data_IF_275090938532
#
_entry.id   IF_275090938532
#
_cell.length_a   1.000
_cell.length_b   1.000
_cell.length_c   1.000
_cell.angle_alpha   90.00
_cell.angle_beta   90.00
_cell.angle_gamma   90.00
#
_symmetry.space_group_name_H-M   'P 1'
#
loop_
_entity.id
_entity.type
_entity.pdbx_description
1 polymer ?
#
# COMPACT_ATOMS: atom_id res chain seq x y z
N UNK A 1 48.68 -71.92 -7.13
CA UNK A 1 47.82 -70.55 -7.73
C UNK A 1 46.56 -70.71 -8.38
N UNK A 2 45.58 -71.33 -8.17
CA UNK A 2 44.41 -70.59 -8.80
C UNK A 2 43.29 -71.06 -7.72
N UNK A 3 43.15 -69.98 -6.67
CA UNK A 3 41.84 -69.96 -6.04
C UNK A 3 41.11 -68.72 -6.15
N UNK A 4 41.40 -67.58 -7.10
CA UNK A 4 40.93 -66.21 -6.42
C UNK A 4 40.13 -66.29 -8.46
N UNK A 5 39.49 -67.21 -8.86
CA UNK A 5 38.80 -67.00 -10.27
C UNK A 5 37.32 -67.25 -9.78
N UNK A 6 37.04 -66.81 -8.59
CA UNK A 6 35.26 -67.08 -8.28
C UNK A 6 35.02 -65.82 -7.55
N UNK A 7 35.22 -64.38 -7.88
CA UNK A 7 34.82 -63.13 -7.86
C UNK A 7 34.16 -62.22 -8.78
N UNK A 8 34.25 -62.97 -9.79
CA UNK A 8 32.82 -61.75 -10.47
C UNK A 8 31.51 -61.82 -10.12
N UNK A 9 30.85 -62.57 -8.94
CA UNK A 9 29.63 -62.18 -8.66
C UNK A 9 29.39 -61.17 -7.48
N UNK A 10 30.69 -61.33 -6.91
CA UNK A 10 30.47 -60.24 -5.78
C UNK A 10 30.74 -58.66 -5.96
N UNK A 11 31.44 -58.39 -7.39
CA UNK A 11 32.11 -57.25 -7.55
C UNK A 11 30.49 -56.53 -8.34
N UNK A 12 29.55 -57.83 -8.86
CA UNK A 12 28.38 -57.15 -9.55
C UNK A 12 27.88 -56.58 -8.43
N UNK A 13 27.18 -57.40 -7.69
CA UNK A 13 26.40 -57.13 -6.83
C UNK A 13 26.57 -55.56 -5.80
N UNK A 14 27.90 -55.18 -5.28
CA UNK A 14 28.39 -54.33 -5.03
C UNK A 14 28.09 -53.01 -6.11
N UNK A 15 28.03 -53.31 -7.08
CA UNK A 15 27.69 -52.42 -8.36
C UNK A 15 26.41 -51.88 -7.94
N UNK A 16 25.53 -52.58 -8.46
CA UNK A 16 24.43 -52.66 -8.03
C UNK A 16 23.63 -52.21 -7.09
N UNK A 17 24.06 -52.32 -5.45
CA UNK A 17 24.04 -51.62 -4.62
C UNK A 17 24.47 -50.78 -4.40
N UNK A 18 25.65 -49.87 -5.59
CA UNK A 18 26.21 -48.49 -5.40
C UNK A 18 25.17 -47.64 -6.25
N UNK A 19 24.35 -48.24 -7.40
CA UNK A 19 23.53 -47.89 -8.08
C UNK A 19 22.25 -47.22 -7.42
N UNK A 20 21.54 -48.44 -6.45
CA UNK A 20 20.38 -48.47 -6.01
C UNK A 20 20.58 -46.84 -5.19
N UNK A 21 21.89 -47.49 -4.23
CA UNK A 21 21.96 -46.07 -3.16
C UNK A 21 22.00 -44.56 -3.77
N UNK A 22 22.89 -44.56 -4.82
CA UNK A 22 22.81 -43.20 -6.02
C UNK A 22 21.14 -42.72 -6.17
N UNK A 23 20.58 -43.52 -6.69
CA UNK A 23 19.49 -43.30 -7.00
C UNK A 23 18.12 -43.14 -6.08
N UNK A 24 18.25 -43.35 -4.65
CA UNK A 24 17.79 -42.86 -3.71
C UNK A 24 17.95 -41.90 -3.33
N UNK A 25 19.58 -41.61 -3.04
CA UNK A 25 19.96 -39.99 -2.90
C UNK A 25 19.71 -38.76 -3.57
N UNK A 26 19.62 -39.73 -5.51
CA UNK A 26 19.26 -38.34 -5.99
C UNK A 26 17.49 -38.27 -5.38
N UNK A 27 16.66 -39.25 -5.63
CA UNK A 27 15.52 -39.24 -5.31
C UNK A 27 15.34 -38.21 -4.20
N UNK A 28 16.26 -38.73 -3.20
CA UNK A 28 15.90 -37.36 -1.38
C UNK A 28 16.01 -36.17 -2.08
N UNK A 29 17.26 -36.01 -2.95
CA UNK A 29 17.59 -34.20 -2.90
C UNK A 29 16.61 -33.99 -3.85
N UNK A 30 15.81 -34.25 -5.01
CA UNK A 30 15.11 -33.96 -5.54
C UNK A 30 13.59 -33.42 -4.54
N UNK A 31 13.23 -34.71 -3.97
CA UNK A 31 12.57 -34.08 -2.51
C UNK A 31 12.51 -32.84 -1.79
N UNK A 32 13.76 -33.17 -1.32
CA UNK A 32 14.11 -31.61 -0.64
C UNK A 32 14.37 -30.36 -1.27
N UNK A 33 14.62 -30.43 -2.55
CA UNK A 33 13.97 -29.65 -3.63
C UNK A 33 13.02 -28.64 -3.81
N UNK A 34 12.65 -29.72 -3.96
CA UNK A 34 10.91 -29.66 -4.32
C UNK A 34 10.09 -28.62 -2.63
N UNK A 35 10.70 -29.31 -1.72
CA UNK A 35 10.34 -28.78 -0.65
C UNK A 35 10.86 -27.56 -0.35
N UNK A 36 11.68 -27.62 -0.58
CA UNK A 36 12.49 -25.55 -0.43
C UNK A 36 11.67 -25.21 -1.10
N UNK A 37 11.65 -25.58 -2.50
CA UNK A 37 11.22 -24.36 -3.60
C UNK A 37 9.36 -23.66 -3.64
N UNK A 38 8.72 -24.87 -3.14
CA UNK A 38 6.95 -24.81 -1.96
C UNK A 38 7.76 -23.45 -0.72
N UNK A 39 8.21 -23.84 0.10
CA UNK A 39 8.84 -23.23 1.19
C UNK A 39 8.92 -22.07 0.67
N UNK A 40 9.59 -21.78 0.06
CA UNK A 40 10.17 -20.75 -0.92
C UNK A 40 9.12 -19.66 -1.37
N UNK A 41 8.14 -20.23 -1.81
CA UNK A 41 6.86 -19.61 -2.66
C UNK A 41 5.75 -19.11 -1.97
N UNK A 42 6.00 -20.11 -0.61
CA UNK A 42 5.05 -19.71 0.70
C UNK A 42 5.95 -18.46 1.30
N UNK A 43 6.95 -18.39 1.84
CA UNK A 43 7.17 -17.37 2.48
C UNK A 43 7.44 -15.84 1.50
N UNK A 44 7.31 -16.26 0.15
CA UNK A 44 7.58 -14.64 -0.71
C UNK A 44 5.62 -14.52 -0.59
N UNK A 45 5.14 -15.23 -0.57
CA UNK A 45 3.35 -14.69 -0.74
C UNK A 45 2.96 -13.93 0.73
N UNK A 46 3.44 -15.26 1.96
CA UNK A 46 3.90 -14.09 2.93
C UNK A 46 4.13 -12.81 3.43
N UNK A 47 5.22 -12.64 2.49
CA UNK A 47 6.00 -11.36 2.57
C UNK A 47 5.28 -10.59 1.92
N UNK A 48 4.89 -10.66 0.43
CA UNK A 48 4.03 -9.85 -0.43
C UNK A 48 3.02 -9.26 0.31
N UNK A 49 2.57 -10.39 0.98
CA UNK A 49 1.31 -9.64 1.70
C UNK A 49 1.24 -9.18 3.28
N UNK A 50 2.24 -9.39 3.36
CA UNK A 50 2.50 -8.34 4.38
C UNK A 50 2.96 -6.83 4.36
N UNK A 51 3.95 -6.54 3.31
CA UNK A 51 4.50 -5.89 2.58
C UNK A 51 3.14 -4.78 2.38
N UNK A 52 2.42 -5.53 1.41
CA UNK A 52 0.65 -5.17 1.17
C UNK A 52 0.12 -4.38 2.43
N UNK A 53 -0.08 -5.00 3.24
CA UNK A 53 -0.87 -4.37 4.48
C UNK A 53 -0.37 -3.21 5.06
N UNK A 54 1.22 -3.29 5.22
CA UNK A 54 2.11 -2.30 5.44
C UNK A 54 1.78 -0.96 4.93
N UNK A 55 2.18 -1.14 3.05
CA UNK A 55 1.53 -0.23 2.41
C UNK A 55 0.04 0.76 2.57
N UNK A 56 -0.71 -0.08 3.17
CA UNK A 56 -2.33 0.31 2.72
C UNK A 56 -2.55 1.25 4.53
N UNK A 57 -1.56 0.58 5.58
CA UNK A 57 -1.73 0.87 6.68
C UNK A 57 -0.46 2.21 6.61
N UNK A 58 0.03 2.61 6.05
CA UNK A 58 1.06 4.03 5.32
C UNK A 58 -0.26 4.57 5.03
N UNK A 59 -0.94 4.26 4.10
CA UNK A 59 -1.92 5.24 3.38
C UNK A 59 -2.98 5.52 4.33
N UNK A 60 -3.50 4.76 5.18
CA UNK A 60 -4.86 5.05 6.15
C UNK A 60 -3.89 5.93 7.24
N UNK A 61 -3.00 5.73 7.64
CA UNK A 61 -2.08 7.11 8.38
C UNK A 61 -2.06 8.52 7.59
N UNK A 62 -1.81 8.31 6.69
CA UNK A 62 -1.38 9.35 5.56
C UNK A 62 -2.96 10.18 5.30
N UNK A 63 -4.30 9.03 4.97
CA UNK A 63 -5.39 10.06 5.11
C UNK A 63 -6.04 10.73 6.27
N UNK A 64 -5.59 10.11 7.00
CA UNK A 64 -5.96 11.25 8.97
C UNK A 64 -5.18 11.54 9.03
N UNK A 65 -4.35 11.89 8.57
CA UNK A 65 -3.03 13.50 8.51
C UNK A 65 -3.68 14.36 7.49
N UNK A 66 -4.22 14.21 6.25
CA UNK A 66 -5.09 14.82 5.57
C UNK A 66 -6.29 15.32 6.23
N UNK A 67 -7.36 14.49 6.78
CA UNK A 67 -8.35 14.52 7.38
C UNK A 67 -8.18 15.92 8.57
N UNK A 68 -6.84 15.74 9.09
CA UNK A 68 -6.23 16.91 10.54
C UNK A 68 -6.35 17.98 9.83
N UNK A 69 -5.66 18.40 8.42
CA UNK A 69 -4.87 19.40 7.88
C UNK A 69 -6.03 19.85 7.61
N UNK A 70 -7.19 19.33 6.73
CA UNK A 70 -8.33 19.96 6.01
C UNK A 70 -9.20 21.03 7.52
N UNK A 71 -9.31 20.03 8.89
CA UNK A 71 -9.96 20.11 9.65
C UNK A 71 -9.23 21.20 10.27
N UNK A 72 -7.83 21.95 10.35
CA UNK A 72 -7.08 23.11 10.39
C UNK A 72 -7.43 24.32 9.52
N UNK A 73 -7.72 24.05 8.10
CA UNK A 73 -8.31 24.73 7.49
C UNK A 73 -9.47 25.67 7.92
N UNK A 74 -10.85 24.45 8.32
CA UNK A 74 -12.11 24.91 8.63
C UNK A 74 -11.34 25.59 9.78
N UNK A 75 -10.72 25.31 11.15
CA UNK A 75 -10.47 26.39 12.06
C UNK A 75 -9.83 27.45 11.50
N UNK A 76 -9.05 27.82 10.62
CA UNK A 76 -8.13 29.02 10.61
C UNK A 76 -8.92 29.86 9.58
N UNK A 77 -9.98 29.40 8.83
CA UNK A 77 -11.28 30.21 8.48
C UNK A 77 -11.81 30.99 9.53
N UNK A 78 -12.44 30.03 10.58
CA UNK A 78 -13.50 30.66 11.42
C UNK A 78 -12.67 31.54 12.52
N UNK A 79 -11.00 31.54 12.84
CA UNK A 79 -10.24 32.10 13.51
C UNK A 79 -10.19 33.73 12.81
N UNK A 80 -10.39 33.73 11.45
CA UNK A 80 -9.65 34.41 10.56
C UNK A 80 -8.62 34.81 10.59
N UNK A 81 -7.39 33.33 10.58
CA UNK A 81 -5.83 33.88 10.56
C UNK A 81 -5.33 33.51 8.88
N UNK A 82 -5.98 34.53 8.36
CA UNK A 82 -5.86 34.30 6.62
C UNK A 82 -4.40 34.67 6.55
N UNK A 83 -3.36 34.91 6.86
CA UNK A 83 -2.23 34.97 6.42
C UNK A 83 -1.63 34.11 6.28
N UNK A 84 -1.91 32.74 7.30
CA UNK A 84 -1.51 31.41 6.99
C UNK A 84 -2.25 30.27 5.85
N UNK A 85 -3.21 30.99 5.42
CA UNK A 85 -4.15 30.21 4.87
C UNK A 85 -3.41 29.35 3.36
N UNK A 86 -2.51 30.11 2.56
CA UNK A 86 -2.10 30.14 1.24
C UNK A 86 -0.81 28.82 1.59
N UNK A 87 -0.52 28.86 3.01
CA UNK A 87 0.84 28.22 2.93
C UNK A 87 0.31 26.54 3.35
N UNK A 88 -1.08 26.72 4.34
CA UNK A 88 -1.60 25.34 4.38
C UNK A 88 -2.16 24.75 3.47
N UNK A 89 -3.35 25.87 2.66
CA UNK A 89 -3.84 24.88 1.00
C UNK A 89 -2.76 24.38 0.72
N UNK A 90 -1.42 24.85 0.30
CA UNK A 90 -0.40 24.47 -0.01
C UNK A 90 0.07 23.24 0.00
N UNK A 91 -0.07 22.97 1.84
CA UNK A 91 0.26 21.54 2.18
C UNK A 91 -0.40 20.25 2.40
N UNK A 92 -1.86 21.07 2.50
CA UNK A 92 -2.54 20.00 2.10
C UNK A 92 -3.18 19.82 0.36
N UNK A 93 -2.69 20.29 -0.56
CA UNK A 93 -2.54 19.73 -2.00
C UNK A 93 -1.32 19.04 -2.18
N UNK A 94 -0.34 19.74 -1.55
CA UNK A 94 0.65 18.85 -1.77
C UNK A 94 0.78 17.30 -0.85
N UNK A 95 0.17 17.34 -0.05
CA UNK A 95 0.09 15.86 0.93
C UNK A 95 -1.14 15.06 -0.47
N UNK A 96 -2.27 15.82 -0.47
CA UNK A 96 -3.35 15.13 -1.27
C UNK A 96 -2.47 14.34 -3.03
N UNK A 97 -1.91 15.36 -3.22
CA UNK A 97 -0.92 15.04 -4.49
C UNK A 97 -0.13 13.50 -4.75
N UNK A 98 0.68 13.68 -3.17
CA UNK A 98 1.67 12.49 -3.03
C UNK A 98 0.85 10.86 -2.56
N UNK A 99 -0.28 11.40 -1.64
CA UNK A 99 -0.90 10.36 -1.69
C UNK A 99 -1.66 9.79 -3.03
N UNK A 100 -1.99 10.25 -4.19
CA UNK A 100 -2.98 10.13 -5.08
C UNK A 100 -1.59 9.20 -6.24
N UNK A 101 -0.36 9.80 -6.00
CA UNK A 101 0.68 8.68 -6.23
C UNK A 101 0.85 7.45 -6.36
N UNK A 102 0.22 7.33 -5.01
CA UNK A 102 0.22 5.59 -4.30
C UNK A 102 -0.41 4.48 -5.16
N UNK A 103 0.30 3.23 -5.44
CA UNK A 103 -0.50 2.48 -6.09
C UNK A 103 -1.85 2.11 -5.90
N UNK A 104 -2.32 2.51 -4.94
CA UNK A 104 -3.55 2.06 -4.28
C UNK A 104 -4.90 2.92 -5.38
N UNK A 105 -4.25 3.91 -5.58
CA UNK A 105 -5.23 5.54 -6.55
C UNK A 105 -4.67 5.46 -7.80
N UNK A 106 -3.85 4.18 -8.83
CA UNK A 106 -3.68 4.22 -10.11
C UNK A 106 -5.11 4.45 -10.75
N UNK A 107 -6.06 3.79 -10.16
CA UNK A 107 -7.13 3.30 -11.12
C UNK A 107 -8.42 3.35 -10.42
N UNK A 108 -9.50 3.47 -10.53
CA UNK A 108 -10.73 3.04 -10.06
C UNK A 108 -11.06 4.18 -9.72
N UNK A 109 -12.48 4.05 -8.80
CA UNK A 109 -13.43 5.09 -8.25
C UNK A 109 -12.63 5.50 -7.22
N UNK A 110 -11.39 5.28 -6.45
CA UNK A 110 -10.76 5.82 -5.11
C UNK A 110 -10.05 6.99 -6.10
N UNK A 111 -9.47 6.51 -6.87
CA UNK A 111 -8.68 8.06 -7.59
C UNK A 111 -9.29 8.75 -8.21
N UNK A 112 -10.54 8.42 -8.66
CA UNK A 112 -11.37 9.79 -8.93
C UNK A 112 -11.73 10.56 -7.69
N UNK A 113 -12.32 9.99 -6.35
CA UNK A 113 -12.77 10.80 -5.45
C UNK A 113 -11.13 11.27 -4.91
N UNK A 114 -9.99 10.91 -4.68
CA UNK A 114 -8.98 11.73 -4.18
C UNK A 114 -8.69 12.82 -5.02
N UNK A 115 -8.85 12.48 -6.41
CA UNK A 115 -8.67 13.67 -7.20
C UNK A 115 -9.48 14.95 -7.45
N UNK A 116 -10.75 14.64 -7.33
CA UNK A 116 -11.96 15.57 -7.02
C UNK A 116 -11.89 16.39 -5.42
N UNK A 117 -11.15 15.48 -4.25
CA UNK A 117 -10.48 16.05 -3.42
C UNK A 117 -9.48 17.46 -3.80
N UNK A 118 -8.34 16.99 -4.55
CA UNK A 118 -7.31 17.44 -5.07
C UNK A 118 -7.94 19.04 -5.51
N UNK A 119 -9.16 18.96 -6.47
CA UNK A 119 -9.93 20.05 -7.46
C UNK A 119 -10.52 20.69 -6.55
N UNK A 120 -11.04 20.36 -5.46
CA UNK A 120 -11.60 21.41 -4.42
C UNK A 120 -10.83 22.08 -4.00
N UNK A 121 -9.72 21.88 -3.02
CA UNK A 121 -8.77 22.16 -2.51
C UNK A 121 -7.96 23.39 -3.32
N UNK A 122 -7.95 22.77 -4.28
CA UNK A 122 -6.91 23.57 -5.37
C UNK A 122 -7.95 25.03 -5.91
N UNK A 123 -9.25 24.37 -6.24
CA UNK A 123 -10.11 25.88 -6.42
C UNK A 123 -10.55 26.73 -5.30
N UNK A 124 -10.64 25.90 -4.32
CA UNK A 124 -10.62 27.11 -2.67
C UNK A 124 -9.43 27.53 -2.78
N UNK A 125 -8.02 27.41 -2.63
CA UNK A 125 -7.07 27.79 -2.72
C UNK A 125 -6.43 29.27 -3.57
N UNK A 126 -7.06 28.76 -4.91
CA UNK A 126 -7.09 29.43 -5.92
C UNK A 126 -8.06 30.99 -6.27
N UNK A 127 -9.18 30.67 -5.35
CA UNK A 127 -10.33 31.51 -5.21
C UNK A 127 -9.50 32.47 -3.71
N UNK A 128 -9.24 32.13 -2.90
CA UNK A 128 -7.98 32.96 -2.05
C UNK A 128 -7.18 33.88 -2.77
N UNK A 129 -6.19 32.96 -3.59
CA UNK A 129 -5.16 33.69 -3.96
C UNK A 129 -5.47 35.26 -4.71
N UNK A 130 -6.82 34.74 -5.40
CA UNK A 130 -7.50 36.11 -6.27
C UNK A 130 -7.94 37.25 -5.24
N UNK A 131 -8.91 36.56 -4.45
CA UNK A 131 -9.61 37.82 -3.20
C UNK A 131 -8.74 37.28 -2.29
N UNK A 132 -7.81 38.04 -1.35
CA UNK A 132 -7.54 37.65 0.45
C UNK A 132 -8.74 37.60 1.01
N UNK A 133 -9.60 38.62 0.90
CA UNK A 133 -10.89 39.33 1.58
C UNK A 133 -12.04 37.95 1.23
N UNK A 134 -11.73 36.72 0.46
CA UNK A 134 -12.73 35.85 -0.28
C UNK A 134 -13.53 35.26 1.08
N UNK A 135 -13.06 35.06 2.10
CA UNK A 135 -13.36 34.71 3.12
C UNK A 135 -14.54 35.88 4.27
N UNK A 136 -14.73 37.26 3.95
CA UNK A 136 -15.25 37.91 4.68
C UNK A 136 -16.34 37.53 4.49
N UNK A 137 -16.67 37.21 3.00
CA UNK A 137 -18.08 37.54 2.80
C UNK A 137 -18.70 36.10 3.23
N UNK A 138 -19.54 36.54 3.90
CA UNK A 138 -20.56 35.25 4.97
C UNK A 138 -20.64 34.27 3.83
N UNK A 139 -21.21 34.21 2.49
CA UNK A 139 -21.56 33.31 2.03
C UNK A 139 -20.60 32.29 1.74
N UNK A 140 -18.46 32.75 1.18
CA UNK A 140 -18.14 32.29 0.87
C UNK A 140 -17.35 31.69 2.10
N UNK A 141 -17.42 31.92 2.79
CA UNK A 141 -16.78 31.03 4.48
C UNK A 141 -17.60 30.01 4.22
N UNK A 142 -19.18 29.94 4.33
CA UNK A 142 -19.47 28.95 4.70
C UNK A 142 -19.89 27.99 3.59
N UNK A 143 -19.93 28.02 2.16
CA UNK A 143 -19.69 27.35 1.38
C UNK A 143 -18.21 26.62 1.29
N UNK A 144 -17.20 27.31 1.53
CA UNK A 144 -15.98 26.31 1.39
C UNK A 144 -15.98 25.87 2.85
N UNK A 145 -16.28 26.04 4.00
CA UNK A 145 -16.10 24.85 5.11
C UNK A 145 -17.04 23.87 4.37
N UNK A 146 -18.22 24.07 3.99
CA UNK A 146 -18.94 23.13 3.51
C UNK A 146 -18.54 21.98 2.19
N UNK A 147 -17.45 22.93 1.63
CA UNK A 147 -16.86 22.35 0.49
C UNK A 147 -15.51 21.11 1.65
N UNK A 148 -14.82 21.99 2.40
CA UNK A 148 -14.12 21.06 3.07
C UNK A 148 -14.53 20.02 3.70
N UNK A 149 -15.43 20.19 4.49
CA UNK A 149 -16.12 19.02 5.15
C UNK A 149 -16.87 17.81 4.41
N UNK A 150 -17.14 18.29 3.00
CA UNK A 150 -17.42 17.10 2.08
C UNK A 150 -16.13 16.56 1.87
N UNK A 151 -15.02 17.12 1.45
CA UNK A 151 -13.49 16.61 0.84
C UNK A 151 -12.87 15.99 2.53
N UNK A 152 -13.50 15.63 3.60
CA UNK A 152 -13.25 15.49 4.73
C UNK A 152 -13.98 13.80 4.48
N UNK A 153 -15.36 14.01 4.47
CA UNK A 153 -16.44 12.45 4.22
C UNK A 153 -16.21 11.97 3.06
N UNK A 154 -15.06 12.31 1.94
CA UNK A 154 -14.64 11.54 0.98
C UNK A 154 -13.46 11.19 1.53
N UNK A 155 -12.99 11.69 2.31
CA UNK A 155 -11.28 10.52 2.62
C UNK A 155 -11.60 9.62 3.61
N UNK A 156 -12.69 10.24 4.75
CA UNK A 156 -12.92 9.21 5.34
C UNK A 156 -13.86 8.00 4.59
N UNK A 157 -14.72 8.08 3.83
CA UNK A 157 -15.13 6.93 3.04
C UNK A 157 -14.01 6.40 2.56
N UNK A 158 -13.00 6.82 1.54
CA UNK A 158 -11.65 6.00 1.19
C UNK A 158 -11.11 5.41 2.17
N UNK A 159 -11.17 5.93 3.49
CA UNK A 159 -10.05 5.32 4.74
C UNK A 159 -10.75 3.95 5.45
N UNK A 160 -12.17 4.32 5.28
CA UNK A 160 -13.48 3.05 5.61
C UNK A 160 -13.16 1.57 4.48
N UNK A 161 -12.91 1.98 3.33
CA UNK A 161 -13.21 1.24 2.31
C UNK A 161 -11.65 0.47 2.05
N UNK A 162 -10.34 1.36 2.62
CA UNK A 162 -8.93 0.67 2.68
C UNK A 162 -9.14 -0.41 3.85
N UNK A 163 -9.88 -0.47 5.32
CA UNK A 163 -9.96 -1.14 6.41
C UNK A 163 -10.56 -2.01 6.47
N UNK A 164 -12.11 -1.79 5.33
CA UNK A 164 -12.40 -3.23 5.08
C UNK A 164 -11.84 -3.64 3.74
N UNK A 165 -10.95 -3.44 3.11
CA UNK A 165 -10.19 -4.46 2.25
C UNK A 165 -9.01 -4.96 2.93
N UNK A 166 -8.89 -4.60 4.23
CA UNK A 166 -7.97 -5.27 4.89
C UNK A 166 -8.45 -6.11 5.92
N UNK A 167 -9.83 -6.65 6.48
CA UNK A 167 -10.51 -7.23 7.04
C UNK A 167 -10.69 -7.99 6.53
N UNK A 168 -10.96 -8.42 5.26
CA UNK A 168 -12.03 -9.36 4.28
C UNK A 168 -10.83 -10.63 3.97
N UNK A 169 -9.42 -9.77 3.73
CA UNK A 169 -8.40 -11.03 3.50
C UNK A 169 -8.00 -11.97 4.36
N UNK A 170 -8.57 -11.94 5.65
CA UNK A 170 -8.51 -13.42 6.22
C UNK A 170 -9.15 -14.36 5.83
#
# INVERSE_FOLDING_TARGET
MDAFSKLPLFSDWLSILGLLLTLIGFAITIIAAHRAKSAAESAREAADFAANTIRKLDLVAEMATAIRLIEELKRLHRSKAMDLLPERYAGVRAKLISMREQAFFREGSAQKQIQDVIVRISSLERAYDKDPNFLEKSNALVRSNSSLASCVDALMSLHEGIKLSMTVSK
#
